data_IF_438346105206
#
_entry.id   IF_438346105206
#
_cell.length_a   1.000
_cell.length_b   1.000
_cell.length_c   1.000
_cell.angle_alpha   90.00
_cell.angle_beta   90.00
_cell.angle_gamma   90.00
#
_symmetry.space_group_name_H-M   'P 1'
#
loop_
_entity.id
_entity.type
_entity.pdbx_description
1 polymer ?
#
# COMPACT_ATOMS: atom_id res chain seq x y z
N UNK A 1 -31.19 3.35 26.69
CA UNK A 1 -30.89 2.84 25.31
C UNK A 1 -29.54 1.80 25.24
N UNK A 2 -29.82 0.65 24.70
CA UNK A 2 -28.68 0.25 23.80
C UNK A 2 -28.42 0.77 22.21
N UNK A 3 -26.76 0.99 22.62
CA UNK A 3 -26.13 1.48 21.17
C UNK A 3 -26.32 0.72 20.65
N UNK A 4 -27.29 0.92 19.14
CA UNK A 4 -26.80 0.28 17.80
C UNK A 4 -25.60 0.93 17.71
N UNK A 5 -24.91 -0.56 17.42
CA UNK A 5 -23.41 -0.39 16.72
C UNK A 5 -23.82 -0.48 15.10
N UNK A 6 -24.06 0.38 14.49
CA UNK A 6 -24.50 0.51 13.36
C UNK A 6 -22.89 0.00 12.58
N UNK A 7 -22.92 -1.29 11.35
CA UNK A 7 -21.68 -1.95 10.91
C UNK A 7 -21.80 -1.37 9.54
N UNK A 8 -20.71 -0.51 8.83
CA UNK A 8 -20.91 -0.30 7.46
C UNK A 8 -20.32 -0.68 6.70
N UNK A 9 -20.45 -1.72 5.67
CA UNK A 9 -20.07 -2.71 4.89
C UNK A 9 -18.93 -1.56 4.06
N UNK A 10 -17.33 -1.91 3.88
CA UNK A 10 -16.86 -0.96 3.25
C UNK A 10 -16.34 -1.09 1.26
N UNK A 11 -17.13 -0.27 0.57
CA UNK A 11 -17.22 -0.68 -0.63
C UNK A 11 -17.67 0.54 -1.15
N UNK A 12 -17.10 0.92 -2.62
CA UNK A 12 -17.69 2.15 -3.38
C UNK A 12 -17.83 1.37 -4.91
N UNK A 13 -18.90 2.26 -5.66
CA UNK A 13 -18.96 1.60 -6.75
C UNK A 13 -18.26 2.44 -8.18
N UNK A 14 -17.98 2.20 -8.92
CA UNK A 14 -16.56 2.75 -9.97
C UNK A 14 -15.97 1.98 -11.19
N UNK A 15 -16.36 0.81 -11.72
CA UNK A 15 -16.58 0.15 -12.57
C UNK A 15 -16.66 0.80 -14.25
N UNK A 16 -18.12 1.08 -14.27
CA UNK A 16 -18.49 1.67 -15.35
C UNK A 16 -18.03 3.14 -15.67
N UNK A 17 -17.64 3.99 -14.00
CA UNK A 17 -17.11 5.75 -14.51
C UNK A 17 -15.71 5.69 -14.15
N UNK A 18 -15.00 4.74 -13.68
CA UNK A 18 -13.43 5.01 -13.92
C UNK A 18 -12.76 5.66 -15.58
N UNK A 19 -13.38 4.80 -16.73
CA UNK A 19 -12.39 5.64 -17.67
C UNK A 19 -13.11 7.00 -17.95
N UNK A 20 -14.51 7.77 -17.91
CA UNK A 20 -14.66 8.67 -18.52
C UNK A 20 -14.01 9.56 -17.17
N UNK A 21 -14.33 9.22 -15.78
CA UNK A 21 -13.76 9.95 -14.50
C UNK A 21 -12.31 10.38 -14.99
N UNK A 22 -11.24 9.77 -15.23
CA UNK A 22 -10.12 9.58 -15.21
C UNK A 22 -10.01 10.36 -16.19
N UNK A 23 -10.80 10.30 -17.91
CA UNK A 23 -10.30 11.29 -18.66
C UNK A 23 -10.57 12.44 -18.53
N UNK A 24 -11.84 12.95 -18.31
CA UNK A 24 -12.23 14.10 -17.07
C UNK A 24 -10.77 14.69 -16.71
N UNK A 25 -10.97 14.30 -15.84
CA UNK A 25 -9.87 14.53 -14.36
C UNK A 25 -8.40 14.90 -14.91
N UNK A 26 -8.23 13.96 -15.69
CA UNK A 26 -6.70 13.77 -16.23
C UNK A 26 -6.54 13.87 -17.57
N UNK A 27 -7.05 13.83 -18.61
CA UNK A 27 -6.72 14.22 -19.86
C UNK A 27 -7.06 15.32 -20.20
N UNK A 28 -8.61 15.96 -19.80
CA UNK A 28 -9.56 17.26 -20.19
C UNK A 28 -8.40 18.19 -19.62
N UNK A 29 -8.39 17.89 -18.53
CA UNK A 29 -7.44 19.16 -17.40
C UNK A 29 -5.44 19.35 -18.16
N UNK A 30 -5.25 18.69 -18.70
CA UNK A 30 -4.15 18.53 -19.17
C UNK A 30 -2.91 17.86 -18.21
N UNK A 31 -3.53 16.98 -17.17
CA UNK A 31 -2.40 16.28 -16.35
C UNK A 31 -1.58 14.50 -17.02
N UNK A 32 -2.66 14.34 -17.86
CA UNK A 32 -2.58 13.18 -18.90
C UNK A 32 -2.36 13.21 -20.20
N UNK A 33 -1.69 12.69 -20.90
CA UNK A 33 -1.38 12.81 -22.61
C UNK A 33 -2.59 11.63 -22.73
N UNK A 34 -3.33 11.23 -23.88
CA UNK A 34 -3.73 10.22 -24.31
C UNK A 34 -3.00 9.02 -24.46
N UNK A 35 -1.73 8.83 -24.51
CA UNK A 35 -1.05 7.50 -24.46
C UNK A 35 -0.69 6.95 -22.81
N UNK A 36 -0.72 8.15 -22.41
CA UNK A 36 -0.69 7.91 -20.73
C UNK A 36 -2.17 7.33 -20.17
N UNK A 37 -3.31 8.00 -20.26
CA UNK A 37 -4.33 7.63 -20.23
C UNK A 37 -4.31 6.39 -20.54
N UNK A 38 -4.21 5.67 -21.75
CA UNK A 38 -4.07 4.03 -22.30
C UNK A 38 -3.11 3.50 -21.08
N UNK A 39 -2.06 3.83 -20.85
CA UNK A 39 -1.44 2.97 -20.04
C UNK A 39 -2.08 2.95 -18.73
N UNK A 40 -2.11 4.06 -18.01
CA UNK A 40 -2.53 3.62 -16.67
C UNK A 40 -4.06 2.89 -16.64
N UNK A 41 -5.13 3.33 -17.24
CA UNK A 41 -5.88 2.31 -17.85
C UNK A 41 -5.81 1.14 -17.94
N UNK A 42 -4.88 0.63 -18.92
CA UNK A 42 -4.52 -1.05 -19.55
C UNK A 42 -3.54 -1.38 -19.66
N UNK A 43 -2.98 -0.67 -20.39
CA UNK A 43 -1.39 -1.41 -20.49
C UNK A 43 -0.17 -1.29 -19.30
N UNK A 44 -0.38 -0.61 -18.18
CA UNK A 44 0.26 -1.01 -16.89
C UNK A 44 -0.11 -2.07 -16.62
N UNK A 45 -1.16 -2.49 -16.38
CA UNK A 45 -2.08 -3.49 -15.35
C UNK A 45 -1.75 -4.71 -16.48
N UNK A 46 -2.23 -4.78 -17.52
CA UNK A 46 -1.12 -6.18 -18.57
C UNK A 46 0.08 -6.31 -18.43
N UNK A 47 1.13 -5.47 -18.52
CA UNK A 47 2.34 -5.24 -17.93
C UNK A 47 2.71 -6.23 -16.74
N UNK A 48 1.94 -5.36 -15.73
CA UNK A 48 1.99 -5.87 -14.23
C UNK A 48 1.61 -7.93 -14.06
N UNK A 49 0.68 -7.48 -14.65
CA UNK A 49 -0.55 -9.16 -14.33
C UNK A 49 0.13 -9.92 -15.81
N UNK A 50 1.16 -9.29 -16.30
CA UNK A 50 2.19 -11.06 -16.98
C UNK A 50 1.08 -11.03 -18.50
N UNK A 51 0.19 -10.34 -18.68
CA UNK A 51 -0.77 -10.51 -20.40
C UNK A 51 -0.10 -9.67 -21.36
N UNK A 52 0.72 -8.71 -21.09
CA UNK A 52 1.22 -8.01 -22.19
C UNK A 52 1.94 -8.64 -22.92
N UNK A 53 1.56 -8.55 -24.47
CA UNK A 53 0.67 -7.50 -25.18
C UNK A 53 -0.58 -8.27 -25.61
N UNK A 54 -1.20 -8.87 -25.01
CA UNK A 54 -2.06 -9.91 -25.60
C UNK A 54 -3.15 -9.21 -25.04
N UNK A 55 -3.36 -8.29 -24.26
CA UNK A 55 -4.00 -7.26 -23.49
C UNK A 55 -3.19 -6.08 -23.59
N UNK A 56 -4.27 -4.74 -23.00
CA UNK A 56 -3.92 -3.13 -23.47
C UNK A 56 -2.98 -2.64 -24.63
N UNK A 57 -3.26 -3.29 -25.18
CA UNK A 57 -2.23 -3.23 -27.19
C UNK A 57 -3.20 -3.16 -28.16
N UNK A 58 -2.82 -2.35 -28.97
CA UNK A 58 -3.88 -2.73 -30.22
C UNK A 58 -2.36 -2.84 -31.08
N UNK A 59 -2.77 -4.15 -31.60
CA UNK A 59 -1.49 -4.71 -32.05
C UNK A 59 -2.14 -6.53 -33.03
N UNK A 60 -1.13 -6.52 -34.18
CA UNK A 60 -1.27 -7.98 -34.42
C UNK A 60 -0.87 -9.10 -33.53
N UNK A 61 -1.89 -9.65 -33.78
CA UNK A 61 -1.78 -11.09 -32.32
C UNK A 61 -2.20 -10.31 -30.69
N UNK A 62 -2.74 -9.34 -30.62
CA UNK A 62 -3.42 -9.19 -29.30
C UNK A 62 -4.74 -9.15 -29.20
N UNK A 63 -5.40 -9.94 -28.27
CA UNK A 63 -7.14 -10.11 -28.46
C UNK A 63 -7.66 -8.84 -28.37
N UNK A 64 -8.88 -9.12 -29.35
CA UNK A 64 -9.64 -8.40 -30.15
C UNK A 64 -10.63 -7.60 -29.00
N UNK A 65 -9.75 -6.70 -27.78
CA UNK A 65 -10.31 -6.38 -26.82
C UNK A 65 -10.05 -4.51 -27.32
N UNK A 66 -11.54 -3.93 -27.57
CA UNK A 66 -10.95 -2.45 -28.15
C UNK A 66 -12.54 -1.61 -28.11
N UNK A 67 -12.13 -0.14 -27.70
CA UNK A 67 -13.40 0.48 -27.34
C UNK A 67 -13.17 1.66 -28.26
N UNK A 68 -14.22 2.01 -29.19
CA UNK A 68 -13.97 3.42 -29.60
C UNK A 68 -14.53 4.09 -28.49
N UNK A 69 -13.86 5.52 -27.78
CA UNK A 69 -13.83 6.33 -27.66
C UNK A 69 -14.04 7.57 -28.12
N UNK A 70 -14.48 8.06 -27.95
CA UNK A 70 -15.45 9.61 -28.27
C UNK A 70 -14.91 10.97 -27.07
N UNK A 71 -13.52 11.56 -27.28
CA UNK A 71 -13.21 12.27 -26.21
C UNK A 71 -14.09 13.28 -26.25
N UNK A 72 -15.15 14.07 -26.84
CA UNK A 72 -15.88 15.19 -26.96
C UNK A 72 -17.65 14.85 -26.50
N UNK A 73 -17.96 13.66 -26.35
CA UNK A 73 -18.97 13.16 -25.47
C UNK A 73 -18.87 13.41 -24.23
N UNK A 74 -20.63 13.60 -23.75
CA UNK A 74 -20.57 13.61 -22.32
C UNK A 74 -21.66 13.15 -22.01
N UNK A 75 -21.79 13.41 -20.75
CA UNK A 75 -22.51 12.57 -19.64
C UNK A 75 -22.67 12.92 -18.31
N UNK A 76 -23.76 13.18 -17.55
CA UNK A 76 -23.59 13.74 -15.71
C UNK A 76 -23.79 11.88 -15.73
N UNK A 77 -23.23 11.85 -14.67
CA UNK A 77 -23.11 10.90 -13.90
C UNK A 77 -24.61 10.89 -12.66
N UNK A 78 -25.24 9.87 -13.04
CA UNK A 78 -26.40 9.08 -12.38
C UNK A 78 -26.74 8.32 -11.69
N UNK A 79 -26.87 7.51 -10.30
CA UNK A 79 -27.61 6.02 -10.33
C UNK A 79 -29.17 5.83 -11.14
N UNK A 80 -29.63 6.72 -11.72
CA UNK A 80 -30.97 6.57 -11.89
C UNK A 80 -30.47 5.85 -13.89
N UNK A 81 -29.28 6.34 -14.27
CA UNK A 81 -29.10 6.02 -15.78
C UNK A 81 -27.65 5.01 -15.88
N UNK A 82 -26.93 4.61 -14.89
CA UNK A 82 -25.64 3.75 -14.81
C UNK A 82 -26.25 2.63 -14.91
N UNK A 83 -25.48 0.97 -15.22
CA UNK A 83 -25.62 -0.21 -15.51
C UNK A 83 -25.37 -1.04 -14.03
N UNK A 84 -24.94 -0.53 -13.04
CA UNK A 84 -24.86 -1.12 -11.81
C UNK A 84 -25.55 -1.58 -11.03
N UNK A 85 -25.75 -2.53 -10.09
CA UNK A 85 -26.96 -3.45 -9.40
C UNK A 85 -26.78 -2.15 -8.17
N UNK A 86 -26.12 -1.23 -7.94
CA UNK A 86 -26.14 -0.19 -6.83
C UNK A 86 -26.88 0.98 -7.25
N UNK A 87 -27.88 1.11 -5.75
CA UNK A 87 -28.98 1.89 -6.34
C UNK A 87 -28.38 3.68 -5.74
N UNK A 88 -27.34 3.92 -5.45
CA UNK A 88 -26.33 4.91 -5.63
C UNK A 88 -25.22 4.96 -6.93
N UNK A 89 -24.38 6.21 -6.79
CA UNK A 89 -23.21 6.91 -7.32
C UNK A 89 -22.70 7.55 -6.41
N UNK A 90 -21.02 7.39 -6.35
CA UNK A 90 -20.10 8.44 -5.12
C UNK A 90 -20.23 9.62 -6.48
N UNK A 91 -20.26 9.02 -7.85
CA UNK A 91 -20.22 10.64 -8.82
C UNK A 91 -21.59 11.22 -9.38
N UNK A 92 -22.26 10.96 -8.42
CA UNK A 92 -23.50 11.56 -8.92
C UNK A 92 -23.74 12.98 -9.04
N UNK A 93 -23.97 13.36 -10.22
CA UNK A 93 -24.27 14.68 -10.55
C UNK A 93 -23.11 15.50 -11.71
N UNK A 94 -21.80 14.39 -11.37
CA UNK A 94 -20.29 14.57 -11.70
C UNK A 94 -20.97 14.46 -13.46
N UNK A 95 -20.73 15.97 -14.15
CA UNK A 95 -20.31 16.22 -15.47
C UNK A 95 -18.79 15.67 -15.85
N UNK A 96 -19.17 14.52 -16.89
CA UNK A 96 -17.96 14.02 -17.51
C UNK A 96 -17.76 14.07 -19.00
N UNK A 97 -16.57 14.22 -19.55
CA UNK A 97 -16.32 14.58 -21.25
C UNK A 97 -15.69 12.88 -21.24
N UNK A 98 -15.47 12.68 -22.17
CA UNK A 98 -15.31 11.20 -23.02
C UNK A 98 -15.42 9.89 -22.45
N UNK A 99 -16.26 9.40 -23.21
CA UNK A 99 -17.09 8.20 -23.68
C UNK A 99 -17.10 7.15 -23.86
N UNK A 100 -16.76 5.82 -24.07
CA UNK A 100 -17.23 4.82 -24.85
C UNK A 100 -18.75 4.77 -25.37
N UNK A 101 -18.48 4.87 -26.71
CA UNK A 101 -19.41 4.92 -27.71
C UNK A 101 -19.79 3.47 -28.17
N UNK A 102 -18.78 2.17 -28.54
CA UNK A 102 -18.84 1.19 -28.41
C UNK A 102 -17.47 0.75 -27.71
N UNK A 103 -17.90 -1.18 -27.21
CA UNK A 103 -16.79 -1.47 -26.63
C UNK A 103 -17.19 -3.35 -27.45
N UNK A 104 -15.67 -3.12 -27.79
CA UNK A 104 -15.52 -4.65 -28.69
C UNK A 104 -14.63 -5.84 -27.53
N UNK A 105 -15.39 -6.69 -27.58
CA UNK A 105 -14.53 -8.00 -26.20
C UNK A 105 -14.78 -9.10 -27.25
N UNK A 106 -13.61 -9.68 -27.21
CA UNK A 106 -12.73 -10.94 -27.93
C UNK A 106 -13.23 -10.93 -29.17
N UNK A 107 -13.59 -9.74 -29.93
CA UNK A 107 -13.99 -9.46 -31.87
C UNK A 107 -15.34 -9.55 -31.93
N UNK A 108 -16.06 -9.37 -30.76
CA UNK A 108 -17.34 -8.82 -30.55
C UNK A 108 -17.76 -7.63 -29.68
N UNK A 109 -19.04 -6.95 -30.60
CA UNK A 109 -19.50 -6.55 -30.08
C UNK A 109 -20.50 -6.43 -28.97
N UNK A 110 -19.93 -6.23 -27.57
CA UNK A 110 -20.82 -5.82 -26.17
C UNK A 110 -21.47 -4.84 -26.15
N UNK A 111 -20.74 -3.95 -26.45
CA UNK A 111 -21.92 -2.67 -26.01
C UNK A 111 -21.65 -1.27 -27.20
N UNK A 112 -22.63 -0.97 -27.30
CA UNK A 112 -22.49 -0.29 -28.65
C UNK A 112 -24.27 1.13 -28.24
N UNK A 113 -24.04 2.30 -28.41
CA UNK A 113 -25.07 3.05 -28.73
C UNK A 113 -25.94 2.97 -27.21
N UNK A 114 -25.95 2.72 -25.87
CA UNK A 114 -26.43 2.79 -24.87
C UNK A 114 -26.76 1.68 -24.47
N UNK A 115 -26.62 0.70 -25.70
CA UNK A 115 -26.90 -0.80 -25.26
C UNK A 115 -26.35 -1.93 -24.68
N UNK A 116 -26.60 -2.63 -24.34
CA UNK A 116 -25.42 -3.34 -23.53
C UNK A 116 -26.33 -5.01 -24.24
N UNK A 117 -25.36 -5.93 -25.15
CA UNK A 117 -25.51 -6.80 -26.10
C UNK A 117 -24.48 -8.07 -25.60
N UNK A 118 -24.11 -8.26 -24.46
CA UNK A 118 -23.03 -9.32 -23.79
C UNK A 118 -24.15 -10.24 -23.41
N UNK A 119 -23.02 -11.59 -23.90
CA UNK A 119 -23.36 -13.01 -23.36
C UNK A 119 -23.20 -13.15 -22.15
N UNK A 120 -24.05 -13.67 -21.04
CA UNK A 120 -23.39 -13.70 -20.06
C UNK A 120 -22.46 -15.11 -19.57
N UNK A 121 -21.11 -15.63 -19.20
CA UNK A 121 -20.48 -16.63 -19.37
C UNK A 121 -19.24 -16.33 -20.54
N UNK A 122 -19.22 -15.71 -21.54
CA UNK A 122 -18.85 -15.39 -22.51
C UNK A 122 -17.43 -14.73 -22.40
N UNK A 123 -16.89 -14.03 -21.31
CA UNK A 123 -15.52 -13.72 -20.32
C UNK A 123 -15.18 -15.42 -20.31
N UNK A 124 -13.95 -15.25 -20.70
CA UNK A 124 -12.68 -16.30 -20.37
C UNK A 124 -11.85 -16.22 -19.16
N UNK A 125 -11.84 -16.59 -17.71
CA UNK A 125 -10.68 -16.84 -17.42
C UNK A 125 -8.89 -16.23 -17.88
N UNK A 126 -8.17 -15.80 -17.75
CA UNK A 126 -6.91 -15.49 -18.35
C UNK A 126 -6.39 -15.68 -17.76
N UNK A 127 -4.69 -16.96 -17.48
CA UNK A 127 -3.82 -17.31 -16.64
C UNK A 127 -2.61 -16.19 -16.55
N UNK A 128 -2.13 -15.84 -15.23
CA UNK A 128 -1.16 -15.11 -14.90
C UNK A 128 -0.34 -15.46 -14.82
N UNK A 129 1.00 -15.68 -15.83
CA UNK A 129 2.19 -16.28 -15.03
C UNK A 129 3.22 -15.73 -14.38
N UNK A 130 3.58 -16.73 -13.24
CA UNK A 130 4.22 -16.19 -12.25
C UNK A 130 5.56 -15.02 -12.91
N UNK A 131 6.00 -14.43 -12.43
CA UNK A 131 7.80 -13.57 -12.65
C UNK A 131 7.62 -12.88 -13.45
N UNK A 132 6.63 -11.57 -13.99
CA UNK A 132 6.29 -10.75 -14.52
C UNK A 132 7.61 -10.13 -15.11
N UNK A 133 7.92 -10.18 -16.59
CA UNK A 133 9.78 -9.11 -16.63
C UNK A 133 9.77 -7.90 -16.12
N UNK A 134 8.43 -7.42 -16.67
CA UNK A 134 8.36 -5.76 -16.05
C UNK A 134 8.45 -5.33 -14.94
N UNK A 135 8.05 -6.35 -14.19
CA UNK A 135 8.45 -5.92 -12.27
C UNK A 135 9.42 -6.67 -11.67
N UNK A 136 9.98 -7.97 -12.37
CA UNK A 136 10.78 -8.80 -11.79
C UNK A 136 12.38 -8.40 -12.43
N UNK A 137 12.40 -8.04 -13.58
CA UNK A 137 13.82 -7.30 -14.36
C UNK A 137 14.96 -6.85 -13.18
N UNK A 138 14.32 -5.60 -12.42
CA UNK A 138 15.12 -4.86 -11.70
C UNK A 138 15.24 -5.74 -10.41
N UNK A 139 14.89 -6.78 -10.03
CA UNK A 139 15.15 -7.79 -8.83
C UNK A 139 16.24 -8.58 -9.17
N UNK A 140 15.85 -9.30 -10.57
CA UNK A 140 16.65 -10.32 -11.06
C UNK A 140 18.04 -9.81 -11.35
N UNK A 141 18.36 -8.23 -11.89
CA UNK A 141 19.41 -7.19 -12.58
C UNK A 141 20.33 -7.33 -11.22
N UNK A 142 19.70 -6.92 -9.52
CA UNK A 142 20.36 -6.74 -8.82
C UNK A 142 20.23 -7.01 -7.79
N UNK A 143 19.41 -8.75 -7.72
CA UNK A 143 20.57 -9.81 -7.33
C UNK A 143 22.03 -10.35 -8.02
N UNK A 144 21.58 -10.48 -9.16
CA UNK A 144 23.11 -10.55 -10.02
C UNK A 144 23.91 -9.52 -9.45
N UNK A 145 24.12 -8.20 -9.87
CA UNK A 145 24.86 -7.09 -9.20
C UNK A 145 25.58 -7.13 -7.84
N UNK A 146 24.07 -7.99 -6.72
CA UNK A 146 24.67 -8.16 -5.58
C UNK A 146 25.90 -9.60 -5.34
N UNK A 147 25.31 -10.61 -6.29
CA UNK A 147 26.05 -11.65 -6.19
C UNK A 147 27.53 -11.49 -6.66
N UNK A 148 27.82 -10.95 -7.32
CA UNK A 148 29.23 -10.29 -8.58
C UNK A 148 29.86 -9.27 -7.44
N UNK A 149 29.15 -7.93 -7.14
CA UNK A 149 30.21 -6.85 -6.30
C UNK A 149 29.63 -6.64 -5.06
N UNK A 150 28.84 -7.06 -4.30
CA UNK A 150 28.57 -6.73 -3.21
C UNK A 150 27.91 -7.68 -2.30
N UNK A 151 28.46 -9.53 -2.46
CA UNK A 151 28.00 -10.21 -1.90
C UNK A 151 28.46 -9.89 -0.07
N UNK A 152 27.30 -10.04 1.22
CA UNK A 152 27.69 -9.34 1.67
C UNK A 152 28.94 -10.36 2.62
N UNK A 153 30.38 -9.36 2.95
CA UNK A 153 31.34 -10.10 3.74
C UNK A 153 30.79 -9.92 5.19
N UNK A 154 31.07 -11.19 5.07
CA UNK A 154 31.26 -11.16 7.04
C UNK A 154 32.34 -10.43 7.16
N UNK A 155 32.62 -9.69 8.07
CA UNK A 155 33.40 -9.05 8.94
C UNK A 155 33.92 -10.28 9.16
N UNK A 156 35.60 -10.45 9.27
CA UNK A 156 36.08 -11.36 9.93
C UNK A 156 36.54 -11.08 11.05
N UNK A 157 36.69 -11.80 12.01
CA UNK A 157 36.23 -11.15 13.38
C UNK A 157 37.27 -12.12 14.12
N UNK A 158 38.12 -12.12 15.56
CA UNK A 158 38.58 -13.59 15.94
C UNK A 158 37.02 -13.71 17.03
N UNK A 159 36.90 -15.11 17.07
CA UNK A 159 35.72 -15.36 18.16
C UNK A 159 36.13 -14.46 19.73
N UNK A 160 34.90 -13.97 19.84
CA UNK A 160 34.50 -13.44 20.94
C UNK A 160 35.31 -14.02 22.27
N UNK A 161 36.35 -13.64 23.18
CA UNK A 161 37.41 -14.55 23.95
C UNK A 161 36.71 -13.84 25.66
N UNK A 162 35.65 -13.04 25.57
CA UNK A 162 35.75 -11.99 26.74
C UNK A 162 34.57 -13.10 27.47
N UNK A 163 34.11 -12.55 28.79
CA UNK A 163 33.61 -13.25 29.38
C UNK A 163 31.82 -12.90 28.83
N UNK A 164 30.78 -14.20 28.66
CA UNK A 164 29.37 -13.72 28.59
C UNK A 164 28.98 -14.25 29.47
N UNK A 165 28.56 -12.82 30.62
CA UNK A 165 27.53 -12.49 31.79
C UNK A 165 26.39 -13.57 31.35
N UNK A 166 25.85 -14.65 32.11
CA UNK A 166 24.71 -15.65 31.96
C UNK A 166 23.67 -14.83 32.77
N UNK A 167 22.82 -13.17 32.32
CA UNK A 167 21.81 -12.66 33.27
C UNK A 167 20.89 -13.56 33.93
N UNK A 168 20.57 -14.80 33.70
CA UNK A 168 19.86 -15.79 34.30
C UNK A 168 20.53 -15.98 35.33
N UNK A 169 21.94 -15.83 35.36
CA UNK A 169 22.57 -16.48 36.71
C UNK A 169 22.59 -15.23 38.16
N UNK A 170 23.11 -14.02 37.53
CA UNK A 170 23.43 -12.89 38.28
C UNK A 170 22.07 -12.77 39.09
N UNK A 171 20.71 -12.70 39.20
CA UNK A 171 19.76 -12.96 39.71
C UNK A 171 19.69 -13.91 40.94
N UNK A 172 20.52 -14.71 41.09
CA UNK A 172 20.50 -15.92 42.38
C UNK A 172 21.46 -15.25 43.39
N UNK A 173 22.45 -14.56 43.12
CA UNK A 173 23.40 -13.77 44.11
C UNK A 173 23.19 -12.78 44.69
N UNK A 174 22.68 -11.50 44.02
CA UNK A 174 22.62 -10.39 44.25
C UNK A 174 21.41 -10.51 45.15
N UNK A 175 20.29 -11.08 45.47
CA UNK A 175 18.86 -10.98 45.55
C UNK A 175 19.44 -11.16 47.75
N UNK A 176 20.34 -11.57 48.05
CA UNK A 176 20.60 -12.22 49.67
C UNK A 176 20.70 -10.83 50.26
N UNK A 177 21.35 -9.83 49.94
CA UNK A 177 21.84 -8.69 50.82
C UNK A 177 20.99 -7.22 51.02
N UNK A 178 19.64 -7.49 50.00
CA UNK A 178 19.33 -5.61 49.58
C UNK A 178 18.00 -5.58 50.48
N UNK A 179 17.73 -5.19 51.70
CA UNK A 179 16.61 -4.80 52.15
C UNK A 179 15.81 -3.41 51.24
N UNK A 180 14.97 -3.38 50.01
CA UNK A 180 14.09 -2.81 49.29
C UNK A 180 14.04 -1.50 50.10
N UNK A 181 14.51 -0.25 49.85
CA UNK A 181 13.97 0.77 50.41
C UNK A 181 12.77 1.31 49.37
N UNK A 182 11.94 1.43 50.18
CA UNK A 182 10.51 1.64 48.96
C UNK A 182 10.40 2.20 47.33
N UNK A 183 10.46 1.31 46.87
CA UNK A 183 9.55 1.28 45.21
C UNK A 183 9.12 2.51 45.32
N UNK A 184 9.01 3.59 44.54
CA UNK A 184 7.91 4.28 43.95
C UNK A 184 7.15 3.81 43.05
N UNK A 185 5.95 3.24 42.79
CA UNK A 185 5.08 2.30 42.38
C UNK A 185 4.99 3.46 40.76
N UNK A 186 5.40 2.70 39.52
CA UNK A 186 5.27 3.03 38.35
C UNK A 186 3.97 1.90 37.74
N UNK A 187 2.78 2.88 37.39
CA UNK A 187 1.57 1.93 37.41
C UNK A 187 1.69 1.13 35.56
N UNK A 188 2.71 1.24 35.27
CA UNK A 188 2.53 0.48 33.71
C UNK A 188 3.59 -0.69 33.41
N UNK A 189 4.19 -1.11 33.64
CA UNK A 189 5.06 -2.11 33.93
C UNK A 189 5.76 -2.41 32.63
N UNK A 190 6.39 -1.10 32.41
CA UNK A 190 7.49 -1.14 31.26
C UNK A 190 8.05 -0.05 31.61
N UNK A 191 9.49 -0.63 31.25
CA UNK A 191 10.74 0.05 31.52
C UNK A 191 10.93 1.18 30.53
N UNK A 192 10.73 2.57 30.22
CA UNK A 192 11.02 3.61 29.74
C UNK A 192 12.90 3.78 29.52
N UNK A 193 12.90 3.83 28.47
CA UNK A 193 14.92 3.36 28.20
C UNK A 193 14.89 5.19 28.04
N UNK A 194 13.98 6.09 27.56
CA UNK A 194 14.48 7.43 28.04
C UNK A 194 14.22 8.22 29.24
N UNK A 195 13.84 7.48 30.17
CA UNK A 195 13.63 7.93 31.53
C UNK A 195 15.04 6.97 32.12
N UNK A 196 15.68 6.26 31.65
CA UNK A 196 16.87 5.82 32.22
C UNK A 196 17.82 6.42 32.43
N UNK A 197 17.80 7.26 33.80
CA UNK A 197 19.39 7.58 33.75
C UNK A 197 20.42 6.40 34.49
N UNK A 198 21.24 6.29 33.73
CA UNK A 198 22.49 4.85 33.93
C UNK A 198 23.08 5.39 34.76
N UNK A 199 22.97 5.18 35.94
CA UNK A 199 23.78 5.36 37.17
C UNK A 199 24.88 4.43 37.55
N UNK A 200 26.25 4.15 36.66
CA UNK A 200 27.46 3.20 37.41
C UNK A 200 27.38 3.31 39.11
N UNK A 201 27.63 2.30 39.24
CA UNK A 201 27.83 2.21 41.21
C UNK A 201 29.62 2.47 40.93
N UNK A 202 29.81 4.06 41.87
CA UNK A 202 31.06 4.04 42.22
C UNK A 202 31.01 5.90 42.09
N UNK A 203 31.84 6.56 42.30
CA UNK A 203 32.01 8.42 42.58
C UNK A 203 32.50 8.39 40.97
N UNK A 204 31.69 8.63 40.38
CA UNK A 204 32.20 9.31 39.16
C UNK A 204 32.56 10.85 39.46
N UNK A 205 33.84 11.64 38.59
CA UNK A 205 34.26 12.59 38.89
C UNK A 205 33.39 14.02 38.09
N UNK A 206 32.09 13.94 37.85
CA UNK A 206 31.34 14.49 37.69
C UNK A 206 29.76 14.72 38.46
N UNK A 207 29.91 13.92 38.99
CA UNK A 207 28.88 13.48 40.67
C UNK A 207 28.31 15.13 41.54
N UNK A 208 29.26 16.05 40.93
CA UNK A 208 29.37 17.05 41.72
C UNK A 208 28.17 18.29 40.92
N UNK A 209 28.08 17.99 39.47
CA UNK A 209 27.24 18.70 38.49
C UNK A 209 25.77 17.82 38.54
N UNK A 210 25.12 18.87 38.91
CA UNK A 210 23.45 18.28 38.37
C UNK A 210 23.03 18.46 37.05
N UNK A 211 23.47 17.67 36.14
CA UNK A 211 23.04 16.97 34.92
C UNK A 211 21.95 17.50 34.45
N UNK A 212 21.90 18.57 33.74
CA UNK A 212 20.41 19.09 32.65
C UNK A 212 19.74 18.04 32.26
N UNK A 213 18.61 17.25 32.46
CA UNK A 213 18.02 16.17 31.64
C UNK A 213 16.79 17.35 31.32
N UNK A 214 16.51 17.19 29.65
CA UNK A 214 15.80 17.62 29.50
C UNK A 214 14.40 16.42 29.00
N UNK A 215 13.27 16.44 29.69
CA UNK A 215 12.26 15.93 29.70
C UNK A 215 11.19 16.30 28.74
N UNK A 216 11.31 15.01 27.45
CA UNK A 216 10.92 15.35 26.26
C UNK A 216 9.87 14.60 26.34
N UNK A 217 8.50 15.53 26.57
CA UNK A 217 7.22 14.54 26.83
C UNK A 217 5.91 14.25 25.56
N UNK A 218 6.81 14.73 24.19
CA UNK A 218 5.98 14.42 22.99
C UNK A 218 7.44 14.17 22.14
N UNK A 219 7.92 13.02 21.69
CA UNK A 219 8.63 13.04 20.33
C UNK A 219 7.50 13.28 19.28
N UNK A 220 8.01 14.11 18.33
CA UNK A 220 7.37 14.14 17.15
C UNK A 220 6.97 13.43 16.13
N UNK A 221 5.99 12.48 16.42
CA UNK A 221 5.18 11.16 15.88
C UNK A 221 4.06 10.48 16.15
N UNK A 222 3.64 11.49 17.20
CA UNK A 222 1.88 10.70 17.68
C UNK A 222 1.51 10.27 18.62
N UNK A 223 0.55 9.97 19.22
CA UNK A 223 -0.18 9.48 20.13
C UNK A 223 -0.77 8.08 19.59
N UNK A 224 -0.43 6.68 19.18
CA UNK A 224 -1.12 6.03 18.99
C UNK A 224 -2.54 5.74 20.45
N UNK A 225 -3.61 6.57 20.34
CA UNK A 225 -4.87 5.81 20.93
C UNK A 225 -5.31 4.97 20.90
N UNK A 226 -4.84 3.70 20.90
CA UNK A 226 -5.58 2.41 21.21
C UNK A 226 -6.76 2.73 22.16
N UNK A 227 -7.61 2.49 21.17
CA UNK A 227 -9.45 2.10 23.03
C UNK A 227 -9.18 0.90 22.49
N UNK A 228 -9.22 -0.23 23.57
CA UNK A 228 -10.21 -1.48 23.85
C UNK A 228 -11.78 -0.53 24.57
#
# INVERSE_FOLDING_TARGET
>A
MQSIKIIIPNGVNGVEDRLAVIWTKGVETGKLDVNQFVAVTSSNAARIFNIYPKKGRIAVGSDGDCIIWDPAATKTISASTHHQACDFNIFEGFHCHGLPIVTIVAGKIAYENGQLSAIQGSGKYLETPCFAEYVYQKLYKREQLREQQMKQQKIEREPYTGEVIDINKATSEADSKAKPKGQINTSSGGRNLLDSSFTLSGNQWDDGNQRKTTRVHQPPGGQSKGLW
#
